data_IF_417422969668
#
_entry.id   IF_417422969668
#
_cell.length_a   1.000
_cell.length_b   1.000
_cell.length_c   1.000
_cell.angle_alpha   90.00
_cell.angle_beta   90.00
_cell.angle_gamma   90.00
#
_symmetry.space_group_name_H-M   'P 1'
#
loop_
_entity.id
_entity.type
_entity.pdbx_description
1 polymer ?
#
# COMPACT_ATOMS: atom_id res chain seq x y z
N UNK A 1 -19.99 -5.21 7.38
CA UNK A 1 -19.12 -4.63 8.65
C UNK A 1 -18.81 -3.54 8.63
N UNK A 2 -18.96 -2.86 9.57
CA UNK A 2 -18.69 -1.37 9.88
C UNK A 2 -17.26 -0.99 10.30
N UNK A 3 -16.76 -0.11 9.66
CA UNK A 3 -15.36 0.04 10.03
C UNK A 3 -15.42 0.61 11.26
N UNK A 4 -16.33 0.64 12.55
CA UNK A 4 -15.96 1.70 13.13
C UNK A 4 -14.90 1.00 14.35
N UNK A 5 -14.27 -0.30 14.47
CA UNK A 5 -13.69 -1.28 14.80
C UNK A 5 -12.39 -1.39 14.72
N UNK A 6 -11.63 -0.78 13.89
CA UNK A 6 -10.37 -1.21 13.41
C UNK A 6 -9.46 -0.11 14.20
N UNK A 7 -8.47 -0.39 14.93
CA UNK A 7 -7.62 0.26 15.50
C UNK A 7 -6.56 0.01 14.96
N UNK A 8 -5.91 1.44 14.32
CA UNK A 8 -4.73 1.34 13.84
C UNK A 8 -3.78 1.89 14.99
N UNK A 9 -2.67 1.64 14.85
CA UNK A 9 -1.62 2.20 16.00
C UNK A 9 -0.30 1.83 15.49
N UNK A 10 0.78 2.40 15.48
CA UNK A 10 2.36 2.32 15.44
C UNK A 10 2.14 0.70 15.51
N UNK A 11 3.32 0.16 14.53
CA UNK A 11 4.01 -1.25 15.00
C UNK A 11 5.49 -0.82 15.69
N UNK A 12 5.37 -2.15 16.63
CA UNK A 12 6.58 -2.27 17.30
C UNK A 12 7.19 -3.29 17.67
N UNK A 13 7.99 -3.52 18.36
CA UNK A 13 8.91 -4.69 18.46
C UNK A 13 8.14 -6.25 19.11
N UNK A 14 6.90 -5.65 19.74
CA UNK A 14 6.15 -6.82 20.77
C UNK A 14 5.28 -7.51 19.32
N UNK A 15 5.34 -6.85 18.19
CA UNK A 15 4.15 -7.39 17.36
C UNK A 15 4.50 -7.88 16.05
N UNK A 16 6.23 -8.21 16.37
CA UNK A 16 7.02 -8.96 14.76
C UNK A 16 6.81 -10.39 14.68
N UNK A 17 6.40 -11.13 16.07
CA UNK A 17 5.58 -12.24 16.05
C UNK A 17 4.91 -12.93 15.55
N UNK A 18 3.69 -11.31 15.39
CA UNK A 18 2.38 -12.12 14.63
C UNK A 18 2.53 -11.59 13.09
N UNK A 19 3.53 -10.23 12.90
CA UNK A 19 4.02 -9.70 11.60
C UNK A 19 4.78 -10.92 10.98
N UNK A 20 5.55 -11.78 11.46
CA UNK A 20 6.18 -12.71 10.71
C UNK A 20 5.08 -14.32 10.60
N UNK A 21 4.34 -14.40 11.26
CA UNK A 21 3.31 -15.28 11.24
C UNK A 21 2.36 -14.65 9.28
N UNK A 22 2.18 -13.43 9.77
CA UNK A 22 1.09 -12.91 8.63
C UNK A 22 2.26 -12.96 7.53
N UNK A 23 3.14 -12.87 7.31
CA UNK A 23 4.16 -12.33 5.94
C UNK A 23 4.46 -13.90 5.89
N UNK A 24 4.35 -14.99 6.51
CA UNK A 24 4.34 -16.34 5.88
C UNK A 24 3.04 -16.68 5.79
N UNK A 25 2.18 -16.75 6.08
CA UNK A 25 0.56 -16.91 5.71
C UNK A 25 0.34 -16.53 4.31
N UNK A 26 0.80 -14.51 4.14
CA UNK A 26 0.57 -14.15 2.78
C UNK A 26 1.87 -14.44 1.88
N UNK A 27 2.65 -14.10 2.36
CA UNK A 27 4.23 -14.23 1.04
C UNK A 27 4.62 -15.66 0.55
N UNK A 28 4.85 -16.60 2.02
CA UNK A 28 5.44 -17.94 1.32
C UNK A 28 6.43 -18.09 1.41
N UNK A 29 6.88 -18.18 0.09
CA UNK A 29 8.62 -18.26 -0.24
C UNK A 29 9.09 -16.89 0.00
N UNK A 30 8.86 -16.12 -0.06
CA UNK A 30 9.07 -14.41 -0.39
C UNK A 30 8.65 -13.61 0.89
N UNK A 31 7.80 -14.50 1.94
CA UNK A 31 8.04 -14.03 3.46
C UNK A 31 9.34 -13.26 4.23
N UNK A 32 9.03 -11.97 4.96
CA UNK A 32 9.99 -11.83 5.60
C UNK A 32 10.46 -12.54 7.12
N UNK A 33 11.47 -13.29 7.48
CA UNK A 33 11.58 -13.96 8.62
C UNK A 33 11.16 -12.58 9.57
N UNK A 34 10.94 -13.38 10.83
CA UNK A 34 11.15 -12.48 12.05
C UNK A 34 12.56 -11.22 12.26
N UNK A 35 13.39 -12.17 12.04
CA UNK A 35 14.76 -11.40 11.82
C UNK A 35 14.55 -10.16 10.82
N UNK A 36 14.36 -10.52 9.93
CA UNK A 36 14.26 -9.20 8.53
C UNK A 36 13.05 -8.64 8.91
N UNK A 37 12.05 -8.53 9.76
CA UNK A 37 10.87 -7.44 10.00
C UNK A 37 11.62 -6.89 11.00
N UNK A 38 12.48 -7.62 11.99
CA UNK A 38 12.94 -6.49 13.00
C UNK A 38 13.84 -5.41 12.95
N UNK A 39 14.92 -6.35 11.88
CA UNK A 39 15.79 -5.28 10.48
C UNK A 39 15.25 -4.57 10.40
N UNK A 40 13.88 -4.79 9.36
CA UNK A 40 13.33 -3.45 8.86
C UNK A 40 12.59 -2.62 9.92
N UNK A 41 12.00 -2.49 10.88
CA UNK A 41 11.61 -1.92 11.91
C UNK A 41 12.57 -0.95 12.91
N UNK A 42 13.72 -1.61 12.94
CA UNK A 42 14.67 -0.78 13.42
C UNK A 42 15.79 0.32 12.52
N UNK A 43 15.66 0.06 11.40
CA UNK A 43 15.95 0.86 10.02
C UNK A 43 15.35 2.04 10.16
N UNK A 44 16.51 3.12 9.91
CA UNK A 44 15.78 4.37 10.23
C UNK A 44 14.44 4.74 9.26
N UNK A 45 14.28 6.22 9.30
CA UNK A 45 13.43 6.49 7.85
C UNK A 45 11.85 6.19 8.16
N UNK A 46 11.48 4.94 8.76
CA UNK A 46 10.70 4.17 8.91
C UNK A 46 9.06 4.04 9.28
N UNK A 47 8.04 3.88 8.80
CA UNK A 47 6.56 4.14 9.09
C UNK A 47 5.63 3.33 8.86
N UNK A 48 5.76 2.66 10.15
CA UNK A 48 5.08 1.47 10.04
C UNK A 48 3.96 1.22 11.01
N UNK A 49 2.47 0.41 10.47
CA UNK A 49 1.30 0.50 11.24
C UNK A 49 0.91 -0.83 11.23
N UNK A 50 -0.09 -0.87 12.26
CA UNK A 50 -0.98 -2.11 12.72
C UNK A 50 -2.33 -1.77 12.49
N UNK A 51 -3.04 -2.92 12.31
CA UNK A 51 -4.74 -3.12 12.28
C UNK A 51 -5.19 -3.74 13.27
N UNK A 52 -5.63 -3.80 13.90
CA UNK A 52 -6.15 -4.68 15.22
C UNK A 52 -7.80 -4.53 14.98
N UNK A 53 -8.41 -5.79 15.78
CA UNK A 53 -9.68 -5.97 15.96
C UNK A 53 -10.37 -6.25 17.17
N UNK A 54 -11.09 -5.55 17.24
CA UNK A 54 -11.41 -4.99 18.64
C UNK A 54 -11.75 -6.06 20.06
N UNK A 55 -12.31 -7.21 19.30
CA UNK A 55 -12.90 -7.91 20.42
C UNK A 55 -10.97 -8.96 21.09
N UNK A 56 -10.11 -9.04 20.56
CA UNK A 56 -9.05 -10.09 20.79
C UNK A 56 -7.31 -9.47 20.62
N UNK A 57 -7.69 -8.07 20.54
CA UNK A 57 -6.91 -6.49 19.68
C UNK A 57 -5.77 -7.96 19.17
N UNK A 58 -6.55 -8.23 18.18
CA UNK A 58 -5.70 -9.32 16.90
C UNK A 58 -5.12 -8.64 16.02
N UNK A 59 -4.04 -8.83 15.42
CA UNK A 59 -3.57 -7.97 14.48
C UNK A 59 -3.96 -8.95 13.30
N UNK A 60 -4.72 -7.84 12.32
CA UNK A 60 -5.67 -8.40 11.18
C UNK A 60 -4.36 -7.87 9.44
N UNK A 61 -4.05 -6.61 10.47
CA UNK A 61 -3.14 -6.27 9.21
C UNK A 61 -2.01 -5.94 9.41
N UNK A 62 -1.08 -5.44 8.29
CA UNK A 62 -0.35 -3.98 8.51
C UNK A 62 0.81 -3.39 7.18
N UNK A 63 0.95 -2.13 7.51
CA UNK A 63 2.05 -1.56 6.01
C UNK A 63 3.03 -1.03 6.62
N UNK A 64 3.63 -0.21 6.02
CA UNK A 64 4.57 0.18 6.18
C UNK A 64 5.35 1.25 4.66
N UNK A 65 6.25 1.56 5.32
CA UNK A 65 6.98 2.77 3.66
C UNK A 65 8.45 3.19 4.62
N UNK A 66 9.12 2.98 3.67
CA UNK A 66 10.25 3.72 3.92
C UNK A 66 10.41 5.20 2.84
N UNK A 67 11.04 6.10 4.61
CA UNK A 67 11.30 7.23 3.35
C UNK A 67 12.85 8.16 3.14
N UNK A 68 13.00 8.23 2.08
CA UNK A 68 14.14 8.81 1.94
C UNK A 68 15.12 10.15 1.85
N UNK A 69 14.18 10.77 2.33
CA UNK A 69 14.10 12.41 2.47
C UNK A 69 13.38 13.02 0.91
N UNK A 70 13.10 12.28 -0.14
CA UNK A 70 12.14 13.25 -0.28
C UNK A 70 11.11 12.20 -1.39
N UNK A 71 11.13 10.70 -1.62
CA UNK A 71 10.02 9.65 -1.69
C UNK A 71 10.00 8.53 -0.70
N UNK A 72 8.76 8.31 -0.66
CA UNK A 72 8.33 7.68 0.00
C UNK A 72 7.85 6.27 -0.80
N UNK A 73 8.81 4.96 -0.19
CA UNK A 73 9.01 3.77 -1.30
C UNK A 73 8.13 2.63 -0.34
N UNK A 74 6.67 2.51 -0.52
CA UNK A 74 5.94 1.64 -0.08
C UNK A 74 6.76 0.36 0.26
N UNK A 75 7.10 -0.19 1.52
CA UNK A 75 7.68 -1.26 1.57
C UNK A 75 6.68 -2.90 1.60
N UNK A 76 5.84 -2.89 2.51
CA UNK A 76 4.74 -4.31 2.85
C UNK A 76 3.42 -2.85 2.82
N UNK A 77 2.57 -4.17 2.20
CA UNK A 77 0.86 -3.83 2.86
C UNK A 77 0.14 -5.73 2.82
N UNK A 78 0.60 -6.04 3.71
CA UNK A 78 -0.16 -7.21 4.34
C UNK A 78 -1.94 -6.99 5.05
N UNK A 79 -3.03 -7.70 4.48
CA UNK A 79 -3.96 -8.16 5.29
C UNK A 79 -4.59 -9.50 5.14
N UNK A 80 -4.75 -10.10 6.50
CA UNK A 80 -4.95 -11.40 7.26
C UNK A 80 -6.22 -12.01 6.04
N UNK A 81 -5.87 -12.80 5.32
CA UNK A 81 -7.12 -13.48 4.06
C UNK A 81 -9.01 -13.90 4.84
N UNK A 82 -8.78 -14.06 5.94
CA UNK A 82 -10.00 -14.01 6.50
C UNK A 82 -10.91 -12.75 6.45
N UNK A 83 -9.99 -11.30 6.43
CA UNK A 83 -10.67 -10.14 6.81
C UNK A 83 -10.50 -9.52 5.49
N UNK A 84 -10.04 -9.97 4.22
CA UNK A 84 -10.06 -9.86 2.94
C UNK A 84 -11.09 -8.81 2.64
N UNK A 85 -11.20 -8.17 1.14
CA UNK A 85 -12.51 -7.79 0.87
C UNK A 85 -12.97 -6.76 1.54
N UNK A 86 -13.13 -6.00 2.85
CA UNK A 86 -13.57 -5.33 3.66
C UNK A 86 -12.74 -3.89 3.83
N UNK A 87 -12.05 -3.12 2.38
CA UNK A 87 -10.90 -2.38 2.29
C UNK A 87 -10.03 -2.12 3.31
N UNK A 88 -9.77 -2.47 4.31
CA UNK A 88 -8.41 -2.61 4.93
C UNK A 88 -7.46 -2.03 4.39
N UNK A 89 -6.67 -2.74 3.34
CA UNK A 89 -5.43 -2.13 3.08
C UNK A 89 -5.76 -0.95 2.12
N UNK A 90 -7.26 -0.29 1.76
CA UNK A 90 -7.93 1.14 1.54
C UNK A 90 -7.04 1.96 2.69
N UNK A 91 -7.82 1.58 3.79
CA UNK A 91 -7.68 2.76 4.96
C UNK A 91 -6.70 2.74 5.76
N UNK A 92 -5.68 1.60 5.33
CA UNK A 92 -4.03 1.39 5.69
C UNK A 92 -3.35 2.65 4.78
N UNK A 93 -3.93 2.60 3.52
CA UNK A 93 -3.30 2.68 2.17
C UNK A 93 -2.96 4.57 2.32
N UNK A 94 -4.45 4.98 2.79
CA UNK A 94 -5.09 6.30 3.19
C UNK A 94 -4.03 7.08 4.37
N UNK A 95 -3.94 5.99 5.39
CA UNK A 95 -3.04 6.50 6.29
C UNK A 95 -1.43 7.05 5.64
N UNK A 96 -0.86 6.26 4.69
CA UNK A 96 0.33 5.80 4.98
C UNK A 96 0.39 7.13 3.82
N UNK A 97 -0.44 7.72 3.24
CA UNK A 97 -0.25 8.90 2.15
C UNK A 97 -0.25 9.95 2.88
N UNK A 98 -1.54 10.24 4.35
CA UNK A 98 -1.20 11.36 4.88
C UNK A 98 0.07 11.28 5.46
N UNK A 99 0.54 10.28 6.21
CA UNK A 99 2.24 10.47 6.75
C UNK A 99 2.87 10.95 5.92
N UNK A 100 3.22 10.30 4.58
CA UNK A 100 3.83 10.29 3.83
C UNK A 100 4.17 12.06 3.33
N UNK A 101 2.53 12.62 3.08
CA UNK A 101 2.78 14.22 2.89
C UNK A 101 2.69 14.86 4.04
N UNK A 102 2.83 14.51 5.64
CA UNK A 102 3.15 15.09 6.78
C UNK A 102 5.21 15.17 6.46
N UNK A 103 5.43 13.92 6.11
CA UNK A 103 7.00 14.11 5.89
C UNK A 103 7.53 14.84 4.57
N UNK A 104 6.50 15.19 3.87
CA UNK A 104 7.52 16.35 2.62
C UNK A 104 7.34 15.39 1.56
N UNK A 105 7.06 14.09 1.55
CA UNK A 105 7.38 13.78 0.24
C UNK A 105 6.87 13.90 -0.71
N UNK A 106 7.22 14.04 -1.83
CA UNK A 106 6.86 14.14 -3.60
C UNK A 106 6.29 13.46 -4.15
N UNK A 107 6.56 11.95 -3.81
CA UNK A 107 5.21 11.11 -4.45
C UNK A 107 5.46 9.90 -3.34
N UNK A 108 4.71 8.61 -3.55
CA UNK A 108 4.66 7.46 -3.23
C UNK A 108 5.21 6.24 -4.13
N UNK A 109 5.76 5.25 -3.97
CA UNK A 109 6.37 4.28 -5.00
C UNK A 109 6.25 2.73 -4.42
N UNK A 110 5.97 2.59 -5.66
CA UNK A 110 5.86 0.65 -5.29
C UNK A 110 6.74 -0.05 -6.28
N UNK A 111 6.82 -1.44 -6.03
CA UNK A 111 6.73 -2.77 -7.02
C UNK A 111 5.51 -3.38 -6.46
N UNK A 112 4.62 -3.95 -7.77
CA UNK A 112 3.87 -5.03 -7.77
C UNK A 112 4.09 -5.89 -8.48
N UNK A 113 3.91 -7.58 -8.44
CA UNK A 113 4.00 -8.65 -9.10
C UNK A 113 2.91 -8.25 -10.38
N UNK A 114 2.95 -8.50 -11.79
CA UNK A 114 2.50 -8.08 -12.87
C UNK A 114 1.17 -9.29 -12.80
N UNK A 115 1.30 -10.12 -12.00
CA UNK A 115 -0.05 -11.12 -12.14
C UNK A 115 -1.18 -10.91 -10.47
N UNK A 116 -0.78 -9.88 -9.90
CA UNK A 116 -1.43 -9.45 -8.50
C UNK A 116 -2.43 -8.43 -9.10
N UNK A 117 -3.85 -9.03 -9.65
CA UNK A 117 -4.68 -8.44 -9.88
C UNK A 117 -5.38 -7.87 -8.91
N UNK A 118 -5.41 -8.00 -7.78
CA UNK A 118 -5.94 -7.63 -6.33
C UNK A 118 -5.31 -6.33 -6.06
N UNK A 119 -4.04 -6.76 -5.87
CA UNK A 119 -3.33 -5.66 -5.38
C UNK A 119 -3.26 -4.45 -6.51
N UNK A 120 -3.18 -4.56 -8.19
CA UNK A 120 -3.46 -3.74 -8.83
C UNK A 120 -4.63 -2.81 -8.77
N UNK A 121 -5.57 -3.82 -8.49
CA UNK A 121 -6.75 -3.04 -8.51
C UNK A 121 -6.81 -1.92 -6.81
N UNK A 122 -6.31 -2.44 -6.04
CA UNK A 122 -6.02 -1.46 -4.84
C UNK A 122 -5.71 -0.43 -5.34
N UNK A 123 -4.35 -0.32 -5.80
CA UNK A 123 -3.26 0.43 -6.21
C UNK A 123 -4.04 1.71 -7.42
N UNK A 124 -4.54 1.11 -8.54
CA UNK A 124 -5.12 1.89 -9.34
C UNK A 124 -6.37 2.57 -8.77
N UNK A 125 -6.98 1.93 -7.84
CA UNK A 125 -8.49 2.79 -7.08
C UNK A 125 -7.54 3.48 -6.16
N UNK A 126 -6.36 3.88 -5.54
CA UNK A 126 -6.07 4.61 -4.81
C UNK A 126 -5.03 5.44 -5.55
N UNK A 127 -5.58 5.81 -6.83
CA UNK A 127 -4.47 6.65 -7.90
C UNK A 127 -3.44 6.74 -7.99
N UNK A 128 -2.59 5.23 -8.30
CA UNK A 128 -1.56 4.39 -8.09
C UNK A 128 -1.15 4.72 -9.93
N UNK A 129 -0.20 5.50 -10.43
CA UNK A 129 -0.23 5.31 -12.07
C UNK A 129 0.76 4.07 -12.03
N UNK A 130 0.99 3.36 -13.46
CA UNK A 130 2.25 2.54 -13.80
C UNK A 130 3.26 3.39 -14.30
N UNK A 131 4.69 3.14 -14.19
CA UNK A 131 5.95 3.82 -14.40
C UNK A 131 6.57 3.23 -15.55
N UNK A 132 6.58 1.81 -14.87
CA UNK A 132 7.11 0.86 -15.43
C UNK A 132 7.42 -0.40 -15.63
N UNK A 133 7.83 -1.48 -15.89
CA UNK A 133 7.90 -2.79 -15.84
C UNK A 133 9.38 -3.12 -15.23
N UNK A 134 9.61 -3.65 -14.16
CA UNK A 134 10.70 -4.49 -14.01
C UNK A 134 10.75 -6.29 -14.10
N UNK A 135 11.65 -6.19 -15.07
CA UNK A 135 11.71 -8.11 -15.58
C UNK A 135 12.20 -9.02 -14.37
N UNK A 136 11.62 -10.09 -14.06
CA UNK A 136 12.29 -10.65 -13.03
C UNK A 136 12.40 -10.19 -11.86
N UNK A 137 11.76 -9.46 -11.45
CA UNK A 137 12.00 -8.64 -10.19
C UNK A 137 11.60 -9.61 -8.93
N UNK A 138 10.83 -10.63 -8.89
CA UNK A 138 10.72 -10.91 -7.74
C UNK A 138 11.24 -12.58 -8.15
N UNK A 139 12.08 -12.46 -7.14
CA UNK A 139 13.19 -14.14 -7.13
C UNK A 139 12.35 -14.86 -5.83
N UNK A 140 12.84 -15.90 -5.67
CA UNK A 140 13.17 -17.01 -7.30
C UNK A 140 11.73 -17.26 -7.41
N UNK A 141 10.47 -16.79 -7.51
CA UNK A 141 9.55 -16.98 -8.59
C UNK A 141 9.39 -16.68 -9.88
N UNK A 142 10.13 -15.88 -10.49
CA UNK A 142 10.90 -15.07 -11.69
C UNK A 142 9.72 -14.37 -12.36
N UNK A 143 9.27 -13.77 -11.37
CA UNK A 143 7.77 -12.37 -11.45
C UNK A 143 8.29 -11.42 -11.96
N UNK A 144 7.77 -10.65 -12.61
CA UNK A 144 7.65 -9.51 -13.34
C UNK A 144 7.31 -8.60 -12.48
N UNK A 145 7.71 -7.32 -12.32
CA UNK A 145 6.83 -6.46 -11.42
C UNK A 145 6.58 -4.89 -12.45
N UNK A 146 5.68 -4.57 -12.17
CA UNK A 146 5.33 -2.76 -12.63
C UNK A 146 5.59 -1.94 -11.29
N UNK A 147 6.47 -1.01 -11.76
CA UNK A 147 6.78 0.12 -11.14
C UNK A 147 5.62 1.32 -10.45
N UNK A 148 5.07 1.47 -9.69
CA UNK A 148 3.75 2.12 -9.84
C UNK A 148 4.35 3.27 -8.55
N UNK A 149 3.27 5.01 -9.01
CA UNK A 149 4.02 5.63 -8.43
C UNK A 149 2.28 6.94 -7.84
N UNK A 150 2.78 7.30 -7.00
CA UNK A 150 1.08 8.28 -6.63
C UNK A 150 1.85 9.41 -6.35
N UNK A 151 1.51 10.71 -7.13
CA UNK A 151 2.21 12.03 -6.63
C UNK A 151 1.77 12.75 -5.46
N UNK A 152 2.43 13.42 -4.69
CA UNK A 152 1.63 13.67 -3.26
C UNK A 152 1.17 15.27 -4.11
N UNK A 153 0.01 15.63 -3.69
CA UNK A 153 0.35 17.11 -3.72
C UNK A 153 0.83 18.00 -2.74
N UNK A 154 1.66 19.05 -3.15
CA UNK A 154 2.03 19.56 -2.26
C UNK A 154 1.06 19.99 -1.53
N UNK A 155 0.59 20.23 -0.53
CA UNK A 155 -0.83 21.32 0.34
C UNK A 155 -0.73 22.67 -0.17
N UNK A 156 -1.74 23.27 -0.54
CA UNK A 156 -1.67 23.81 -1.39
C UNK A 156 -1.86 25.32 -0.24
N UNK A 157 -0.33 25.60 -0.40
CA UNK A 157 -0.06 26.76 0.59
C UNK A 157 -0.56 28.14 -0.01
N UNK A 158 -1.95 28.21 0.37
CA UNK A 158 -2.29 29.55 -0.15
C UNK A 158 -1.79 30.56 0.83
N UNK A 159 -0.81 31.67 0.03
CA UNK A 159 -0.32 32.62 0.27
C UNK A 159 -1.02 33.54 1.33
N UNK A 160 -0.85 33.73 2.27
CA UNK A 160 -1.63 34.56 3.53
C UNK A 160 -2.16 35.88 3.21
N UNK A 161 -2.98 35.92 3.09
CA UNK A 161 -3.94 37.39 2.06
C UNK A 161 -4.35 36.93 1.05
N UNK A 162 -4.31 35.39 0.46
CA UNK A 162 -5.01 34.92 -0.98
C UNK A 162 -6.51 34.74 -0.30
N UNK A 163 -7.90 35.74 -0.66
CA UNK A 163 -8.76 35.49 -0.53
C UNK A 163 -9.08 34.96 -2.00
N UNK A 164 -10.02 33.36 -1.32
CA UNK A 164 -10.68 32.93 -3.09
C UNK A 164 -12.03 33.84 -3.07
N UNK A 165 -12.08 34.57 -4.48
CA UNK A 165 -13.39 35.43 -4.70
C UNK A 165 -14.84 34.43 -4.42
N UNK A 166 -15.62 34.84 -3.72
CA UNK A 166 -17.08 34.40 -3.74
C UNK A 166 -17.77 33.55 -4.86
N UNK A 167 -17.53 34.13 -6.01
CA UNK A 167 -17.73 33.89 -6.77
C UNK A 167 -17.34 32.88 -7.78
N UNK A 168 -16.56 31.96 -7.21
CA UNK A 168 -15.61 31.11 -7.92
C UNK A 168 -16.57 29.45 -7.08
N UNK A 169 -17.86 29.89 -6.31
CA UNK A 169 -18.89 28.56 -5.92
C UNK A 169 -19.53 28.78 -6.61
N UNK A 170 -19.98 29.66 -8.24
CA UNK A 170 -21.50 29.21 -8.35
C UNK A 170 -21.12 28.80 -9.87
N UNK A 171 -20.71 27.81 -10.24
CA UNK A 171 -20.35 26.89 -11.38
C UNK A 171 -20.80 24.96 -11.47
N UNK A 172 -22.11 24.93 -11.44
CA UNK A 172 -22.40 23.42 -11.32
C UNK A 172 -24.18 23.65 -10.53
N UNK A 173 -25.29 23.60 -10.83
CA UNK A 173 -26.44 22.86 -10.90
C UNK A 173 -27.02 23.51 -11.92
N UNK A 174 -27.22 23.34 -13.07
CA UNK A 174 -28.60 22.88 -13.91
C UNK A 174 -28.17 22.89 -15.29
N UNK A 175 -28.75 21.61 -16.09
CA UNK A 175 -29.05 20.88 -17.10
C UNK A 175 -28.47 19.32 -17.25
N UNK A 176 -29.08 18.69 -16.83
CA UNK A 176 -29.52 17.04 -17.49
C UNK A 176 -30.75 16.01 -17.37
N UNK A 177 -31.84 16.94 -17.62
CA UNK A 177 -33.31 16.24 -17.54
C UNK A 177 -34.18 15.74 -18.60
N UNK A 178 -34.00 14.60 -18.72
CA UNK A 178 -34.92 14.29 -20.29
C UNK A 178 -34.13 12.92 -21.35
N UNK A 179 -34.09 11.98 -21.63
CA UNK A 179 -35.02 11.14 -22.32
C UNK A 179 -34.92 9.84 -21.69
N UNK A 180 -36.12 9.03 -21.49
CA UNK A 180 -36.69 7.81 -21.63
C UNK A 180 -35.98 7.28 -23.04
N UNK A 181 -35.37 6.03 -23.00
CA UNK A 181 -36.48 4.81 -23.69
C UNK A 181 -36.00 3.43 -23.55
N UNK A 182 -36.82 2.09 -22.66
CA UNK A 182 -37.11 1.17 -23.27
C UNK A 182 -36.01 0.09 -23.99
N UNK A 183 -36.08 -0.93 -23.08
CA UNK A 183 -34.89 -2.43 -23.64
C UNK A 183 -34.61 -3.42 -22.62
N UNK A 184 -35.94 -3.71 -22.86
CA UNK A 184 -36.49 -5.37 -22.14
C UNK A 184 -35.50 -6.32 -22.57
N UNK A 185 -34.70 -7.14 -22.42
CA UNK A 185 -34.69 -8.64 -22.49
C UNK A 185 -34.03 -9.21 -21.51
N UNK A 186 -34.87 -10.38 -20.86
CA UNK A 186 -34.53 -11.63 -20.16
C UNK A 186 -33.42 -12.45 -20.78
N UNK A 187 -32.54 -13.04 -20.41
CA UNK A 187 -31.94 -14.12 -20.06
C UNK A 187 -31.82 -14.53 -18.33
N UNK A 188 -32.05 -16.58 -18.94
CA UNK A 188 -31.70 -16.92 -17.49
C UNK A 188 -30.53 -17.55 -18.06
N UNK A 189 -29.76 -17.86 -16.99
CA UNK A 189 -29.42 -19.23 -16.52
C UNK A 189 -28.34 -19.69 -15.49
N UNK A 190 -29.32 -20.74 -14.53
CA UNK A 190 -28.90 -21.90 -14.98
C UNK A 190 -27.63 -22.28 -14.23
N UNK A 191 -27.13 -22.83 -13.07
CA UNK A 191 -26.78 -24.03 -12.66
C UNK A 191 -25.27 -24.52 -13.46
N UNK A 192 -24.44 -24.76 -13.32
CA UNK A 192 -23.41 -25.82 -13.45
C UNK A 192 -22.61 -25.96 -12.55
N UNK A 193 -22.90 -26.96 -11.80
CA UNK A 193 -21.92 -27.94 -10.77
C UNK A 193 -20.70 -28.62 -11.40
N UNK A 194 -19.86 -28.54 -11.32
CA UNK A 194 -18.61 -28.58 -11.67
C UNK A 194 -17.35 -29.16 -10.64
N UNK A 195 -17.57 -30.28 -10.29
CA UNK A 195 -16.40 -31.00 -9.24
C UNK A 195 -15.29 -31.05 -10.25
N UNK A 196 -13.90 -30.71 -9.85
CA UNK A 196 -12.76 -31.20 -10.06
C UNK A 196 -11.76 -30.56 -8.79
N UNK A 197 -11.04 -31.98 -8.59
CA UNK A 197 -9.69 -31.76 -7.30
C UNK A 197 -8.68 -31.17 -7.91
N UNK A 198 -7.86 -31.26 -7.10
CA UNK A 198 -6.44 -31.78 -7.41
C UNK A 198 -5.34 -30.69 -7.94
N UNK A 199 -4.92 -30.02 -7.09
CA UNK A 199 -3.21 -29.35 -6.41
C UNK A 199 -2.47 -29.11 -7.51
N UNK A 200 -2.54 -27.53 -7.76
CA UNK A 200 -1.25 -26.78 -8.28
C UNK A 200 -0.79 -25.52 -7.85
N UNK A 201 -0.15 -25.06 -7.18
CA UNK A 201 0.19 -23.51 -7.49
C UNK A 201 -1.15 -22.78 -6.44
N UNK A 202 -1.48 -22.37 -5.62
CA UNK A 202 -1.99 -21.51 -4.74
C UNK A 202 -0.88 -20.17 -4.37
N UNK A 203 -0.12 -19.61 -5.44
CA UNK A 203 0.36 -18.25 -4.96
C UNK A 203 -0.91 -17.46 -4.42
N UNK A 204 -0.02 -16.77 -3.32
CA UNK A 204 -1.49 -16.11 -2.12
C UNK A 204 -1.67 -15.13 -3.19
N UNK A 205 -2.97 -15.35 -4.06
CA UNK A 205 -3.54 -13.76 -4.16
C UNK A 205 -3.84 -12.69 -3.28
N UNK A 206 -3.39 -13.18 -1.88
CA UNK A 206 -4.08 -12.23 -0.84
C UNK A 206 -3.31 -10.89 -0.29
N UNK A 207 -2.07 -10.87 -0.55
CA UNK A 207 -0.81 -10.01 -0.19
C UNK A 207 -0.86 -8.74 -0.86
N UNK A 208 -0.93 -7.99 -0.75
CA UNK A 208 -1.12 -6.69 -1.39
C UNK A 208 0.41 -5.86 -2.12
N UNK A 209 1.59 -6.05 -1.34
CA UNK A 209 2.50 -5.89 -1.47
C UNK A 209 3.78 -6.63 -0.14
N UNK A 210 4.94 -6.61 -0.67
CA UNK A 210 5.86 -6.68 -0.48
C UNK A 210 7.11 -6.92 -1.08
N UNK A 211 8.08 -5.54 -0.77
CA UNK A 211 9.46 -5.00 -1.54
C UNK A 211 10.22 -5.92 -1.08
N UNK A 212 11.08 -6.67 -3.10
CA UNK A 212 11.99 -7.33 -2.62
C UNK A 212 13.28 -6.48 -2.32
N UNK A 213 12.93 -5.57 -2.52
CA UNK A 213 14.44 -4.28 -2.06
C UNK A 213 14.78 -4.08 -0.70
N UNK A 214 13.96 -5.16 0.40
CA UNK A 214 14.40 -4.99 2.15
C UNK A 214 16.02 -4.89 2.33
N UNK A 215 17.05 -5.48 1.73
CA UNK A 215 18.35 -5.62 1.70
C UNK A 215 19.18 -4.74 0.72
N UNK A 216 18.35 -4.01 -0.61
CA UNK A 216 19.05 -3.08 -1.10
C UNK A 216 18.73 -1.85 -0.33
N UNK A 217 17.48 -1.68 0.04
CA UNK A 217 17.57 -0.14 0.76
C UNK A 217 18.56 0.01 2.28
N UNK A 218 18.00 -1.14 2.84
CA UNK A 218 19.25 -1.26 4.60
C UNK A 218 20.19 -0.48 3.64
N UNK A 219 21.54 -0.88 2.26
CA UNK A 219 22.38 -0.76 2.51
C UNK A 219 22.57 0.43 1.71
N UNK A 220 20.99 0.80 1.43
CA UNK A 220 21.47 2.64 0.62
C UNK A 220 21.19 3.50 1.52
N UNK A 221 20.73 3.28 2.85
CA UNK A 221 20.23 3.91 4.27
C UNK A 221 21.51 4.37 4.55
N UNK A 222 22.78 3.10 4.86
CA UNK A 222 23.58 3.69 5.49
C UNK A 222 24.45 4.42 4.88
N UNK A 223 24.21 4.52 3.19
CA UNK A 223 25.20 5.44 2.70
C UNK A 223 24.20 7.03 2.76
N UNK A 224 23.12 7.23 2.81
CA UNK A 224 22.66 8.27 2.33
C UNK A 224 22.87 9.06 4.46
N UNK A 225 22.79 8.18 5.44
CA UNK A 225 23.08 8.93 6.04
C UNK A 225 24.90 9.08 6.71
N UNK A 226 25.57 8.31 6.06
CA UNK A 226 27.14 8.60 6.21
C UNK A 226 26.94 9.80 5.18
N UNK A 227 26.66 10.15 4.32
CA UNK A 227 26.81 11.19 3.11
C UNK A 227 26.33 12.76 3.88
N UNK A 228 25.03 12.51 4.71
CA UNK A 228 24.43 13.70 5.62
C UNK A 228 25.19 14.19 6.93
N UNK A 229 25.87 12.85 7.39
CA UNK A 229 27.07 13.41 8.71
C UNK A 229 28.27 13.43 8.14
N UNK A 230 28.63 13.39 7.04
CA UNK A 230 30.01 13.96 6.19
C UNK A 230 29.73 15.59 6.15
N UNK A 231 28.71 15.70 4.92
CA UNK A 231 28.51 17.46 4.54
C UNK A 231 27.91 17.91 6.15
N UNK A 232 27.82 17.66 6.91
CA UNK A 232 27.37 17.91 8.61
C UNK A 232 28.70 18.37 9.72
N UNK A 233 29.97 17.81 9.09
CA UNK A 233 31.21 17.18 9.44
C UNK A 233 32.17 18.61 8.74
N UNK A 234 32.12 18.38 7.80
CA UNK A 234 32.76 19.68 6.82
C UNK A 234 32.15 20.78 6.60
N UNK A 235 30.78 21.31 7.54
CA UNK A 235 30.20 22.40 7.33
C UNK A 235 30.85 23.24 8.68
N UNK A 236 31.65 22.83 9.16
CA UNK A 236 31.85 23.21 10.91
C UNK A 236 33.32 23.92 10.70
#
# INVERSE_FOLDING_TARGET
MSFEQLDLAALDSTDIARIAQLETQLFGRGAWSADAVSQELEAPARSYWVARFDDDHTIIAYAGFWFDGQDAQIMTIGVDEQYQGRHIASHLMRMMKEEAARLGADRMLLEVATDNEIALSVYRSAGFEQLGLRKRYYQPENKDAYTMSYTIAPERVYPVGFSVPADARSGGDSDLQGAHETGNHSATNQSFVGQNAGNQSTINRSAINRSAAHNENVENIKNVENIKNVENELGK
#
